data_IF_410465586330
#
_entry.id   IF_410465586330
#
_cell.length_a   1.000
_cell.length_b   1.000
_cell.length_c   1.000
_cell.angle_alpha   90.00
_cell.angle_beta   90.00
_cell.angle_gamma   90.00
#
_symmetry.space_group_name_H-M   'P 1'
#
loop_
_entity.id
_entity.type
_entity.pdbx_description
1 polymer ?
#
# COMPACT_ATOMS: atom_id res chain seq x y z
N UNK A 1 -11.02 13.05 -11.37
CA UNK A 1 -9.70 14.00 -10.66
C UNK A 1 -9.08 12.91 -10.48
N UNK A 2 -7.93 12.73 -9.81
CA UNK A 2 -6.40 11.68 -9.68
C UNK A 2 -6.22 10.85 -8.83
N UNK A 3 -7.89 10.87 -8.43
CA UNK A 3 -7.76 10.20 -6.77
C UNK A 3 -8.71 9.24 -7.05
N UNK A 4 -8.48 7.74 -6.91
CA UNK A 4 -9.27 6.35 -6.70
C UNK A 4 -9.67 6.49 -5.29
N UNK A 5 -11.02 6.07 -5.27
CA UNK A 5 -11.47 5.71 -3.51
C UNK A 5 -12.41 4.98 -3.71
N UNK A 6 -12.22 4.12 -2.59
CA UNK A 6 -13.49 2.91 -2.48
C UNK A 6 -14.28 3.05 -1.04
N UNK A 7 -15.86 3.26 -1.59
CA UNK A 7 -16.56 3.09 -0.81
C UNK A 7 -17.50 1.88 -0.61
N UNK A 8 -18.40 2.24 -0.13
CA UNK A 8 -19.11 0.73 0.77
C UNK A 8 -20.25 1.06 0.30
N UNK A 9 -21.01 -0.33 -0.37
CA UNK A 9 -21.92 0.03 -1.25
C UNK A 9 -23.41 -0.17 -0.34
N UNK A 10 -23.30 -0.88 1.02
CA UNK A 10 -24.07 -0.15 2.11
C UNK A 10 -23.68 0.04 3.20
N UNK A 11 -23.62 1.30 3.24
CA UNK A 11 -23.00 2.20 4.80
C UNK A 11 -24.02 1.29 6.19
N UNK A 12 -24.81 0.59 6.01
CA UNK A 12 -25.52 -0.26 7.22
C UNK A 12 -24.37 -1.32 7.53
N UNK A 13 -23.92 -1.72 6.64
CA UNK A 13 -22.81 -3.19 6.89
C UNK A 13 -21.83 -2.62 7.57
N UNK A 14 -21.55 -1.17 7.66
CA UNK A 14 -20.01 -1.23 7.93
C UNK A 14 -19.68 -0.90 9.38
N UNK A 15 -19.30 -1.79 10.05
CA UNK A 15 -18.81 -1.60 11.71
C UNK A 15 -17.42 -0.66 11.67
N UNK A 16 -16.84 -0.67 10.44
CA UNK A 16 -15.99 0.44 10.32
C UNK A 16 -15.59 1.21 9.00
N UNK A 17 -15.97 2.42 9.02
CA UNK A 17 -15.81 2.92 7.31
C UNK A 17 -14.56 3.69 7.06
N UNK A 18 -13.63 3.47 8.13
CA UNK A 18 -11.88 3.73 7.92
C UNK A 18 -11.19 2.63 7.29
N UNK A 19 -11.50 1.64 7.16
CA UNK A 19 -11.07 0.37 6.37
C UNK A 19 -11.69 0.44 5.21
N UNK A 20 -12.77 1.00 4.48
CA UNK A 20 -13.41 0.46 3.13
C UNK A 20 -13.00 1.95 2.61
N UNK A 21 -13.23 3.39 3.33
CA UNK A 21 -13.14 4.41 2.75
C UNK A 21 -11.52 4.90 2.65
N UNK A 22 -10.36 5.15 1.60
CA UNK A 22 -9.62 5.02 1.68
C UNK A 22 -8.80 5.99 0.02
N UNK A 23 -8.09 6.51 0.01
CA UNK A 23 -7.37 7.02 -1.68
C UNK A 23 -6.46 6.14 -1.69
N UNK A 24 -7.19 4.56 -2.25
CA UNK A 24 -6.75 3.53 -3.08
C UNK A 24 -5.24 3.97 -4.16
N UNK A 25 -4.78 5.14 -4.47
CA UNK A 25 -4.31 5.44 -5.65
C UNK A 25 -3.81 6.77 -5.24
N UNK A 26 -2.52 7.68 -5.17
CA UNK A 26 -1.81 8.73 -5.25
C UNK A 26 -0.99 8.86 -6.61
N UNK A 27 -0.42 9.76 -6.78
CA UNK A 27 0.20 10.19 -7.83
C UNK A 27 1.48 11.22 -7.07
N UNK A 28 2.57 11.04 -7.14
CA UNK A 28 4.00 11.97 -7.19
C UNK A 28 4.36 12.08 -8.59
N UNK A 29 4.89 13.17 -8.91
CA UNK A 29 5.72 13.71 -9.76
C UNK A 29 6.63 11.91 -10.69
N UNK A 30 5.90 11.54 -11.30
CA UNK A 30 6.46 10.01 -12.21
C UNK A 30 6.79 8.75 -11.06
N UNK A 31 6.29 8.67 -10.09
CA UNK A 31 6.05 7.39 -9.06
C UNK A 31 4.42 7.82 -9.06
N UNK A 32 3.81 6.37 -9.03
CA UNK A 32 2.88 5.95 -8.46
C UNK A 32 2.43 5.50 -7.62
N UNK A 33 1.42 5.30 -6.57
CA UNK A 33 1.04 4.51 -5.21
C UNK A 33 -0.24 4.01 -5.49
N UNK A 34 -0.21 2.39 -5.15
CA UNK A 34 -1.49 1.86 -4.90
C UNK A 34 -1.56 0.93 -3.48
N UNK A 35 -2.61 0.97 -2.65
CA UNK A 35 -2.24 0.31 -1.43
C UNK A 35 -3.99 -0.17 -1.19
N UNK A 36 -4.15 -0.92 -0.29
CA UNK A 36 -5.78 -1.42 0.22
C UNK A 36 -5.69 -0.75 1.20
N UNK A 37 -5.86 0.48 1.51
CA UNK A 37 -5.76 1.17 3.39
C UNK A 37 -5.47 2.56 2.91
N UNK A 38 -5.26 3.02 4.35
CA UNK A 38 -4.40 4.36 5.16
C UNK A 38 -3.31 4.28 4.47
N UNK A 39 -2.63 3.51 4.66
CA UNK A 39 -1.23 3.44 4.10
C UNK A 39 -1.12 4.01 2.77
N UNK A 40 -1.66 4.33 2.16
CA UNK A 40 -1.61 5.11 1.18
C UNK A 40 -1.41 6.62 1.48
N UNK A 41 -1.86 6.98 2.30
CA UNK A 41 -1.42 8.54 2.92
C UNK A 41 0.07 8.63 3.49
N UNK A 42 0.31 7.76 4.22
CA UNK A 42 1.45 7.50 5.24
C UNK A 42 2.59 7.71 4.23
N UNK A 43 2.60 6.69 3.00
CA UNK A 43 3.47 6.51 2.31
C UNK A 43 3.42 7.67 1.62
N UNK A 44 2.64 8.24 1.02
CA UNK A 44 2.62 10.12 -0.07
C UNK A 44 3.31 10.61 0.86
N UNK A 45 2.97 10.59 2.04
CA UNK A 45 3.49 11.96 3.10
C UNK A 45 5.31 11.41 3.68
N UNK A 46 5.80 10.45 3.91
CA UNK A 46 7.20 10.27 3.69
C UNK A 46 7.69 10.89 2.74
N UNK A 47 7.34 10.36 1.04
CA UNK A 47 8.22 10.70 -0.32
C UNK A 47 7.76 12.03 -0.75
N UNK A 48 6.92 12.68 0.25
CA UNK A 48 6.68 14.22 0.11
C UNK A 48 7.92 15.05 0.87
N UNK A 49 8.16 14.17 2.11
CA UNK A 49 8.74 14.79 2.83
C UNK A 49 10.65 14.15 2.77
N UNK A 50 10.79 13.53 1.41
CA UNK A 50 12.10 13.01 1.65
C UNK A 50 12.39 11.34 2.31
N UNK A 51 11.62 11.13 2.65
CA UNK A 51 11.13 9.81 3.46
C UNK A 51 11.61 8.65 2.28
N UNK A 52 11.23 7.37 2.80
CA UNK A 52 11.63 6.16 1.73
C UNK A 52 9.95 5.55 1.88
N UNK A 53 9.38 4.51 0.79
CA UNK A 53 8.51 3.38 0.97
C UNK A 53 8.71 2.56 2.28
N UNK A 54 9.70 2.40 1.92
CA UNK A 54 9.96 1.18 3.31
C UNK A 54 10.25 2.33 4.74
N UNK A 55 10.36 2.82 4.84
CA UNK A 55 10.56 3.95 6.50
C UNK A 55 9.12 4.13 6.82
N UNK A 56 7.97 4.61 5.68
CA UNK A 56 6.83 4.93 6.06
C UNK A 56 6.50 3.63 6.38
N UNK A 57 6.07 2.43 5.78
CA UNK A 57 5.77 1.27 5.92
C UNK A 57 6.19 0.10 7.45
N UNK A 58 7.27 1.16 7.78
CA UNK A 58 7.86 0.39 9.21
C UNK A 58 7.34 1.23 10.29
N UNK A 59 6.73 1.87 10.14
CA UNK A 59 5.64 2.67 11.06
C UNK A 59 4.14 2.20 11.36
N UNK A 60 3.51 1.25 10.38
CA UNK A 60 2.48 0.83 10.15
C UNK A 60 3.13 -0.96 10.86
N UNK A 61 1.50 -1.37 11.07
CA UNK A 61 1.23 -2.94 11.41
C UNK A 61 -0.31 -3.43 9.87
N UNK A 62 -0.20 -4.63 10.17
CA UNK A 62 -1.81 -5.42 9.89
C UNK A 62 -2.93 -4.02 10.05
N UNK A 63 -3.88 -4.78 9.24
CA UNK A 63 -5.17 -3.98 9.69
C UNK A 63 -5.80 -4.56 11.31
N UNK A 64 -6.11 -3.66 12.26
CA UNK A 64 -6.35 -3.56 13.64
C UNK A 64 -7.79 -4.37 13.98
N UNK A 65 -7.99 -5.19 13.10
CA UNK A 65 -9.62 -5.67 12.51
C UNK A 65 -9.96 -7.19 13.21
N UNK A 66 -9.49 -7.34 14.27
CA UNK A 66 -9.85 -8.96 15.08
C UNK A 66 -10.71 -9.53 14.88
N UNK A 67 -11.12 -10.31 14.87
CA UNK A 67 -10.10 -11.34 14.54
C UNK A 67 -8.84 -11.41 13.51
N UNK A 68 -9.70 -10.97 12.22
CA UNK A 68 -9.55 -11.18 10.71
C UNK A 68 -8.00 -10.84 10.25
N UNK A 69 -7.44 -9.53 11.01
CA UNK A 69 -6.00 -9.33 11.31
C UNK A 69 -6.26 -9.11 9.54
N UNK A 70 -7.01 -8.17 8.80
CA UNK A 70 -6.42 -8.29 7.62
C UNK A 70 -4.87 -7.35 6.91
N UNK A 71 -4.41 -8.35 6.08
CA UNK A 71 -3.18 -7.63 5.51
C UNK A 71 -3.43 -6.39 5.00
N UNK A 72 -2.17 -5.88 4.93
CA UNK A 72 -1.75 -4.57 4.02
C UNK A 72 -0.89 -4.73 3.18
N UNK A 73 -1.83 -4.38 2.15
CA UNK A 73 -0.51 -4.65 0.67
C UNK A 73 -0.32 -3.43 0.01
N UNK A 74 0.61 -2.82 -0.39
CA UNK A 74 1.32 -1.64 -0.73
C UNK A 74 2.07 -2.09 -2.49
N UNK A 75 1.93 -0.76 -3.07
CA UNK A 75 2.87 -0.91 -4.38
C UNK A 75 3.07 0.56 -5.06
N UNK A 76 4.36 0.42 -5.33
CA UNK A 76 4.80 1.89 -5.76
C UNK A 76 5.64 1.33 -7.29
N UNK A 77 5.22 2.43 -8.04
CA UNK A 77 5.86 2.33 -9.77
C UNK A 77 6.56 3.59 -9.74
N UNK A 78 7.79 4.05 -9.90
CA UNK A 78 9.06 4.83 -10.11
C UNK A 78 8.96 4.45 -12.31
N UNK A 79 8.20 5.56 -12.47
CA UNK A 79 8.47 5.80 -14.49
C UNK A 79 9.46 7.42 -14.42
N UNK A 80 10.82 6.93 -13.24
CA UNK A 80 11.78 8.08 -13.39
C UNK A 80 12.62 7.76 -14.41
N UNK A 81 14.25 8.15 -14.69
CA UNK A 81 15.40 7.87 -15.15
C UNK A 81 15.64 5.84 -15.37
N UNK A 82 14.95 5.65 -14.54
CA UNK A 82 15.07 4.18 -14.52
C UNK A 82 14.03 3.53 -13.49
N UNK A 83 12.89 2.87 -14.48
CA UNK A 83 11.54 2.49 -13.77
C UNK A 83 11.67 1.41 -12.94
N UNK A 84 10.86 1.49 -11.77
CA UNK A 84 10.98 -0.01 -10.73
C UNK A 84 10.02 0.08 -10.00
N UNK A 85 9.61 -1.29 -9.46
CA UNK A 85 8.45 -1.66 -9.02
C UNK A 85 8.87 -1.77 -7.95
N UNK A 86 8.10 -1.58 -6.63
CA UNK A 86 8.32 -2.22 -5.15
C UNK A 86 6.95 -2.23 -4.48
N UNK A 87 6.74 -3.62 -3.99
CA UNK A 87 5.54 -4.48 -3.48
C UNK A 87 5.92 -4.57 -1.84
N UNK A 88 4.96 -4.58 -1.01
CA UNK A 88 5.07 -4.54 0.18
C UNK A 88 3.65 -5.49 0.60
N UNK A 89 3.73 -6.79 1.68
CA UNK A 89 3.27 -6.87 2.42
C UNK A 89 3.84 -6.71 3.74
N UNK A 90 2.27 -6.37 4.92
CA UNK A 90 2.20 -6.38 6.65
C UNK A 90 1.15 -6.77 6.47
N UNK A 91 1.37 -8.52 7.29
CA UNK A 91 0.66 -9.56 8.14
C UNK A 91 0.47 -10.01 9.35
N UNK A 92 -0.39 -10.45 9.71
CA UNK A 92 -0.20 -11.12 10.96
C UNK A 92 0.93 -12.20 10.68
N UNK A 93 1.89 -12.20 12.40
CA UNK A 93 2.67 -13.15 12.72
C UNK A 93 2.17 -14.65 12.99
N UNK A 94 2.96 -15.58 11.89
CA UNK A 94 2.39 -16.89 11.78
C UNK A 94 2.33 -17.62 13.06
N UNK A 95 2.74 -17.23 14.37
CA UNK A 95 3.46 -17.65 15.78
C UNK A 95 1.86 -16.60 16.34
N UNK A 96 2.51 -15.61 16.30
CA UNK A 96 1.04 -14.96 17.71
C UNK A 96 0.88 -13.67 16.58
N UNK A 97 -0.44 -13.85 16.03
CA UNK A 97 -1.24 -12.82 15.41
C UNK A 97 -1.13 -11.28 15.75
N UNK A 98 -1.29 -11.11 16.78
CA UNK A 98 -0.97 -10.03 17.73
C UNK A 98 0.36 -8.69 16.93
N UNK A 99 1.17 -9.85 16.54
CA UNK A 99 2.32 -9.03 16.15
C UNK A 99 2.02 -8.86 14.08
N UNK A 100 2.99 -8.12 13.36
CA UNK A 100 2.80 -7.86 12.42
C UNK A 100 4.63 -8.16 11.84
N UNK A 101 4.19 -9.12 10.61
CA UNK A 101 5.20 -9.50 9.72
C UNK A 101 5.10 -8.65 8.48
N UNK A 102 6.54 -7.67 8.18
CA UNK A 102 6.95 -7.06 6.90
C UNK A 102 7.38 -7.92 6.18
N UNK A 103 7.26 -7.83 4.70
CA UNK A 103 7.97 -8.27 3.98
C UNK A 103 7.69 -7.32 2.81
N UNK A 104 9.22 -6.61 2.02
CA UNK A 104 9.06 -5.64 0.63
C UNK A 104 10.04 -6.51 -0.17
N UNK A 105 9.50 -6.31 -1.40
CA UNK A 105 10.01 -7.00 -2.77
C UNK A 105 10.62 -5.78 -3.70
N UNK A 106 11.48 -6.15 -4.50
CA UNK A 106 11.73 -5.56 -5.33
C UNK A 106 11.81 -6.20 -6.75
N UNK A 107 11.26 -6.29 -7.52
CA UNK A 107 11.52 -7.16 -8.49
C UNK A 107 12.38 -6.46 -9.70
N UNK A 108 13.54 -6.99 -10.37
CA UNK A 108 14.43 -6.99 -11.55
C UNK A 108 13.18 -6.31 -12.45
N UNK A 109 13.78 -5.37 -13.23
CA UNK A 109 12.80 -5.15 -14.30
C UNK A 109 13.24 -5.83 -15.06
N UNK A 110 11.53 -6.35 -15.51
CA UNK A 110 11.53 -7.38 -16.53
C UNK A 110 12.35 -7.25 -17.89
N UNK A 111 12.47 -8.16 -18.41
CA UNK A 111 12.98 -8.24 -20.25
C UNK A 111 12.53 -7.19 -21.03
N UNK A 112 12.67 -6.24 -21.82
CA UNK A 112 12.29 -5.90 -22.90
C UNK A 112 11.11 -7.12 -23.34
N UNK A 113 9.62 -6.63 -23.19
CA UNK A 113 8.31 -7.39 -23.63
C UNK A 113 8.27 -7.52 -25.37
N UNK A 114 7.64 -8.22 -25.83
CA UNK A 114 7.81 -8.49 -27.11
C UNK A 114 7.02 -7.66 -27.97
N UNK A 115 6.17 -6.54 -27.28
CA UNK A 115 5.85 -5.51 -27.68
C UNK A 115 4.84 -5.72 -28.86
N UNK A 116 4.33 -7.23 -28.97
CA UNK A 116 3.16 -7.44 -30.04
C UNK A 116 1.48 -7.05 -29.48
#
# INVERSE_FOLDING_TARGET
GPVLRTEPVDPALVEDPSLIIYESMKELPGTYLITNGDQTQTIHHALQNGGTFDSALATREREPDPPNYTPRISGMLELKARPSVTLNILKANAINPVFTDGTTFHPTAPPVGLGV
#
